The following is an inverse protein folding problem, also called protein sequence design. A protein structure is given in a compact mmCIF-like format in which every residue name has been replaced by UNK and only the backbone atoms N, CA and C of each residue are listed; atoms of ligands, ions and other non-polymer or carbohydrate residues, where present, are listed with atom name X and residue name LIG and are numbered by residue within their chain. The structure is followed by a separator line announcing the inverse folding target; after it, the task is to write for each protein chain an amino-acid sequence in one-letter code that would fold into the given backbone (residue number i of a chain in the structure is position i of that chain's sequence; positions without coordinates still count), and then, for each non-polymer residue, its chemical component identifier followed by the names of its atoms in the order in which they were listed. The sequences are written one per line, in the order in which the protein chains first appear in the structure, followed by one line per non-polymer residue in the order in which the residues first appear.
data_IF_306065376082
#
_entry.id   IF_306065376082
#
_cell.length_a   1.000
_cell.length_b   1.000
_cell.length_c   1.000
_cell.angle_alpha   90.00
_cell.angle_beta   90.00
_cell.angle_gamma   90.00
#
_symmetry.space_group_name_H-M   'P 1'
#
loop_
_entity.id
_entity.type
_entity.pdbx_description
1 polymer ?
#
# COMPACT_ATOMS: atom_id res chain seq x y z
N UNK A 1 -21.48 -41.20 -44.46
CA UNK A 1 -21.37 -40.07 -44.29
C UNK A 1 -22.42 -38.97 -44.41
N UNK A 2 -23.12 -38.80 -42.96
CA UNK A 2 -24.41 -37.83 -42.84
C UNK A 2 -24.37 -36.67 -43.27
N UNK A 3 -24.39 -35.54 -44.16
CA UNK A 3 -23.82 -34.02 -44.33
C UNK A 3 -23.68 -33.54 -42.75
N UNK A 4 -24.53 -33.54 -42.21
CA UNK A 4 -24.61 -33.36 -40.75
C UNK A 4 -23.71 -33.77 -39.85
N UNK A 5 -22.92 -34.98 -39.82
CA UNK A 5 -21.92 -35.60 -39.01
C UNK A 5 -20.58 -34.51 -39.65
N UNK A 6 -19.95 -34.45 -40.85
CA UNK A 6 -19.23 -33.63 -41.66
C UNK A 6 -18.95 -32.72 -40.92
N UNK A 7 -20.19 -31.33 -41.14
CA UNK A 7 -20.34 -30.43 -40.76
C UNK A 7 -20.53 -30.10 -39.59
N UNK A 8 -20.33 -30.91 -38.41
CA UNK A 8 -19.93 -30.91 -37.18
C UNK A 8 -19.18 -31.04 -36.46
N UNK A 9 -18.27 -32.26 -37.39
CA UNK A 9 -16.36 -32.32 -37.44
C UNK A 9 -15.82 -31.45 -37.71
N UNK A 10 -15.79 -30.54 -39.34
CA UNK A 10 -15.14 -29.62 -39.33
C UNK A 10 -15.80 -28.23 -38.31
N UNK A 11 -17.18 -28.07 -37.71
CA UNK A 11 -16.89 -26.87 -36.50
C UNK A 11 -16.17 -27.31 -35.47
N UNK A 12 -15.99 -28.28 -34.79
CA UNK A 12 -15.38 -28.45 -33.67
C UNK A 12 -14.16 -28.45 -34.20
N UNK A 13 -13.35 -29.32 -35.48
CA UNK A 13 -12.01 -28.69 -35.73
C UNK A 13 -11.79 -26.83 -35.68
N UNK A 14 -12.44 -26.40 -36.14
CA UNK A 14 -12.65 -25.40 -36.29
C UNK A 14 -12.63 -24.21 -34.80
N UNK A 15 -13.15 -24.77 -34.04
CA UNK A 15 -13.23 -24.63 -32.66
C UNK A 15 -11.94 -24.68 -31.65
N UNK A 16 -11.40 -25.61 -31.71
CA UNK A 16 -10.21 -26.28 -31.50
C UNK A 16 -8.69 -25.59 -32.32
N UNK A 17 -8.54 -25.18 -33.49
CA UNK A 17 -7.66 -24.52 -33.55
C UNK A 17 -7.81 -23.41 -33.75
N UNK A 18 -8.72 -22.76 -33.70
CA UNK A 18 -9.47 -20.72 -33.05
C UNK A 18 -8.73 -20.70 -31.84
N UNK A 19 -9.10 -21.82 -30.49
CA UNK A 19 -9.11 -22.08 -29.64
C UNK A 19 -7.19 -22.24 -28.93
N UNK A 20 -6.85 -22.68 -29.82
CA UNK A 20 -4.82 -22.98 -29.58
C UNK A 20 -4.21 -21.45 -30.48
N UNK A 21 -4.69 -20.89 -31.19
CA UNK A 21 -4.58 -19.81 -32.06
C UNK A 21 -5.35 -18.43 -30.95
N UNK A 22 -5.99 -19.10 -30.32
CA UNK A 22 -6.25 -17.22 -29.46
C UNK A 22 -5.48 -17.78 -28.31
N UNK A 23 -4.96 -18.29 -27.68
CA UNK A 23 -4.01 -18.93 -26.21
C UNK A 23 -2.74 -19.00 -26.66
N UNK A 24 -2.01 -18.99 -28.00
CA UNK A 24 -1.10 -18.33 -28.71
C UNK A 24 -0.84 -16.96 -28.00
N UNK A 25 -1.75 -16.44 -28.77
CA UNK A 25 -1.71 -14.76 -28.93
C UNK A 25 -2.14 -14.01 -27.58
N UNK A 26 -2.97 -14.77 -26.79
CA UNK A 26 -3.12 -14.31 -25.49
C UNK A 26 -1.20 -14.52 -24.43
N UNK A 27 -0.90 -15.57 -24.69
CA UNK A 27 0.28 -16.23 -24.29
C UNK A 27 1.85 -14.62 -24.47
N UNK A 28 1.48 -14.66 -26.19
CA UNK A 28 2.25 -13.65 -27.03
C UNK A 28 2.05 -11.99 -26.20
N UNK A 29 1.04 -11.81 -26.39
CA UNK A 29 0.56 -10.43 -25.38
C UNK A 29 1.00 -10.23 -24.18
N UNK A 30 1.18 -11.20 -23.35
CA UNK A 30 1.41 -11.46 -21.82
C UNK A 30 2.92 -11.17 -22.06
N UNK A 31 3.68 -11.99 -22.96
CA UNK A 31 5.14 -11.70 -23.13
C UNK A 31 5.92 -10.58 -23.73
N UNK A 32 4.85 -9.79 -24.87
CA UNK A 32 4.86 -8.06 -25.00
C UNK A 32 4.81 -7.54 -23.27
N UNK A 33 3.54 -7.61 -22.19
CA UNK A 33 3.79 -7.12 -21.31
C UNK A 33 4.57 -7.15 -19.97
N UNK A 34 5.35 -7.84 -20.34
CA UNK A 34 6.57 -8.71 -19.33
C UNK A 34 7.88 -7.75 -19.95
N UNK A 35 8.24 -7.85 -21.05
CA UNK A 35 8.86 -6.69 -21.60
C UNK A 35 8.57 -5.31 -21.64
N UNK A 36 7.68 -4.64 -21.47
CA UNK A 36 6.95 -3.54 -21.55
C UNK A 36 7.41 -3.23 -19.84
N UNK A 37 7.26 -4.21 -18.78
CA UNK A 37 7.41 -4.12 -17.74
C UNK A 37 9.16 -4.02 -17.47
N UNK A 38 9.39 -4.40 -18.10
CA UNK A 38 11.06 -4.81 -18.08
C UNK A 38 11.52 -3.38 -18.31
N UNK A 39 11.27 -2.61 -19.38
CA UNK A 39 11.58 -0.85 -19.57
C UNK A 39 11.03 -0.27 -18.12
N UNK A 40 10.40 -0.46 -17.73
CA UNK A 40 9.38 0.31 -16.39
C UNK A 40 10.76 -0.07 -15.26
N UNK A 41 10.85 -1.13 -14.86
CA UNK A 41 12.32 -1.60 -13.90
C UNK A 41 13.80 -0.72 -14.29
N UNK A 42 13.74 -0.08 -15.42
CA UNK A 42 14.78 0.49 -15.68
C UNK A 42 14.56 1.76 -15.37
N UNK A 43 13.34 2.53 -15.38
CA UNK A 43 13.04 3.64 -14.72
C UNK A 43 13.03 3.59 -13.16
N UNK A 44 12.50 2.70 -12.57
CA UNK A 44 12.16 3.19 -11.30
C UNK A 44 13.80 3.00 -10.92
N UNK A 45 14.90 1.94 -11.07
CA UNK A 45 16.30 2.18 -11.23
C UNK A 45 16.58 3.31 -10.85
N UNK A 46 16.31 4.56 -11.65
CA UNK A 46 16.94 5.59 -11.62
C UNK A 46 16.39 6.36 -10.84
N UNK A 47 15.00 5.96 -10.91
CA UNK A 47 13.79 6.69 -9.47
C UNK A 47 14.27 6.72 -8.34
N UNK A 48 14.92 4.89 -7.96
CA UNK A 48 14.96 4.92 -6.51
C UNK A 48 16.46 5.55 -6.19
N UNK A 49 17.28 5.42 -7.40
CA UNK A 49 18.86 6.50 -6.72
C UNK A 49 18.95 7.94 -6.84
N UNK A 50 17.64 8.68 -7.50
CA UNK A 50 17.39 10.04 -7.47
C UNK A 50 16.01 10.56 -6.81
N UNK A 51 15.31 9.81 -5.75
CA UNK A 51 14.60 10.00 -4.92
C UNK A 51 15.22 11.45 -3.88
N UNK A 52 14.22 12.36 -4.14
CA UNK A 52 14.77 13.69 -2.86
C UNK A 52 14.32 14.04 -1.75
N UNK A 53 13.57 13.18 -1.34
CA UNK A 53 13.34 13.26 -0.15
C UNK A 53 11.98 11.86 0.29
N UNK A 54 11.38 11.73 1.55
CA UNK A 54 11.14 10.22 2.17
C UNK A 54 10.07 9.95 1.22
N UNK A 55 8.93 11.17 1.16
CA UNK A 55 7.79 10.75 0.12
C UNK A 55 7.80 10.22 -1.16
N UNK A 56 9.18 11.18 -1.57
CA UNK A 56 9.29 10.39 -3.21
C UNK A 56 10.30 8.72 -3.33
N UNK A 57 10.97 8.47 -1.73
CA UNK A 57 11.46 7.43 -1.70
C UNK A 57 10.26 6.06 -1.68
N UNK A 58 9.43 6.64 -0.80
CA UNK A 58 8.74 5.79 -0.06
C UNK A 58 7.47 5.74 -1.86
N UNK A 59 6.97 6.58 -2.66
CA UNK A 59 6.09 6.58 -3.68
C UNK A 59 6.92 5.27 -4.74
N UNK A 60 8.04 5.92 -5.06
CA UNK A 60 9.12 4.37 -5.72
C UNK A 60 8.69 3.05 -5.28
N UNK A 61 9.41 3.27 -4.04
CA UNK A 61 9.14 1.89 -3.39
C UNK A 61 7.48 1.05 -3.72
N UNK A 62 7.15 1.66 -3.60
CA UNK A 62 5.27 1.38 -3.64
C UNK A 62 5.19 1.02 -5.52
N UNK A 63 5.69 1.37 -6.41
CA UNK A 63 6.12 1.52 -7.29
C UNK A 63 7.00 0.25 -7.71
N UNK A 64 7.67 -0.17 -7.36
CA UNK A 64 8.86 -1.23 -7.10
C UNK A 64 8.31 -2.22 -6.94
N UNK A 65 7.45 -2.75 -5.91
CA UNK A 65 6.58 -3.69 -5.22
C UNK A 65 5.18 -3.82 -6.24
N UNK A 66 4.81 -2.68 -6.97
CA UNK A 66 3.86 -3.48 -8.02
C UNK A 66 4.23 -3.75 -9.13
N UNK A 67 5.79 -3.99 -9.68
CA UNK A 67 6.45 -3.54 -10.97
C UNK A 67 6.14 -5.25 -10.71
N UNK A 68 7.30 -5.57 -9.14
CA UNK A 68 7.37 -7.45 -8.68
C UNK A 68 6.33 -7.95 -9.29
N UNK A 69 4.94 -7.40 -8.48
CA UNK A 69 3.83 -8.34 -8.23
C UNK A 69 3.12 -8.28 -9.75
N UNK A 70 3.19 -7.48 -10.61
CA UNK A 70 3.03 -7.66 -12.17
C UNK A 70 3.79 -8.42 -13.23
N UNK A 71 5.19 -8.72 -12.52
CA UNK A 71 6.44 -9.38 -13.27
C UNK A 71 6.04 -10.74 -12.86
N UNK A 72 5.59 -11.07 -11.46
CA UNK A 72 5.46 -12.40 -11.17
C UNK A 72 4.39 -12.95 -11.67
N UNK A 73 3.06 -12.14 -11.79
CA UNK A 73 1.85 -12.42 -11.88
C UNK A 73 1.17 -13.18 -14.00
N UNK A 74 2.32 -11.77 -14.52
CA UNK A 74 2.75 -11.95 -15.99
C UNK A 74 2.85 -13.50 -16.19
N UNK A 75 4.11 -13.62 -15.48
CA UNK A 75 5.43 -14.58 -15.88
C UNK A 75 3.66 -16.74 -15.34
N UNK A 76 3.31 -16.03 -14.23
CA UNK A 76 2.94 -17.28 -14.06
C UNK A 76 1.65 -17.26 -15.00
N UNK A 77 1.07 -16.42 -15.38
CA UNK A 77 0.08 -16.86 -16.74
C UNK A 77 0.39 -17.46 -17.64
N UNK A 78 1.45 -16.84 -18.13
CA UNK A 78 2.30 -17.50 -19.99
C UNK A 78 2.35 -18.80 -18.87
N UNK A 79 3.29 -19.51 -17.75
CA UNK A 79 3.20 -20.98 -17.52
C UNK A 79 2.17 -21.24 -17.09
N UNK A 80 0.91 -20.83 -16.98
CA UNK A 80 -0.13 -21.65 -16.95
C UNK A 80 -0.92 -21.97 -17.97
N UNK A 81 -1.11 -21.02 -19.08
CA UNK A 81 -1.33 -21.27 -20.35
C UNK A 81 -0.44 -22.82 -21.13
N UNK A 82 0.98 -22.30 -20.81
CA UNK A 82 1.41 -23.59 -21.24
C UNK A 82 1.22 -25.03 -20.68
N UNK A 83 0.85 -24.88 -19.62
CA UNK A 83 0.15 -26.09 -18.88
C UNK A 83 -1.12 -26.95 -19.55
N UNK A 84 -2.04 -25.80 -18.91
CA UNK A 84 -3.20 -25.91 -19.63
C UNK A 84 -3.47 -26.64 -21.25
N UNK A 85 -2.64 -25.84 -22.25
CA UNK A 85 -2.74 -26.45 -23.18
C UNK A 85 -2.15 -27.88 -23.35
N UNK A 86 -0.87 -28.01 -23.17
CA UNK A 86 -0.56 -29.29 -22.85
C UNK A 86 -1.41 -30.37 -22.57
N UNK A 87 -2.38 -30.19 -21.41
CA UNK A 87 -3.48 -30.91 -20.89
C UNK A 87 -4.32 -31.33 -22.47
N UNK A 88 -4.53 -29.98 -22.36
CA UNK A 88 -5.34 -30.13 -23.83
C UNK A 88 -4.56 -30.88 -24.55
N UNK A 89 -3.66 -31.04 -25.79
CA UNK A 89 -2.95 -31.62 -26.09
C UNK A 89 -3.11 -33.18 -25.84
N UNK A 90 -2.60 -33.93 -24.47
CA UNK A 90 -2.24 -35.00 -24.09
C UNK A 90 -4.10 -35.76 -24.05
N UNK A 91 -4.80 -34.93 -23.61
CA UNK A 91 -6.32 -35.46 -24.20
C UNK A 91 -6.42 -35.55 -25.32
N UNK A 92 -6.83 -34.80 -26.58
CA UNK A 92 -6.74 -35.11 -28.47
C UNK A 92 -5.53 -36.30 -28.37
N UNK A 93 -4.59 -36.74 -27.84
CA UNK A 93 -3.54 -37.80 -27.98
C UNK A 93 -4.42 -38.98 -27.64
N UNK A 94 -4.57 -38.98 -26.36
CA UNK A 94 -5.44 -39.91 -25.61
C UNK A 94 -7.19 -40.32 -26.21
N UNK A 95 -7.87 -39.14 -26.74
CA UNK A 95 -8.62 -40.03 -27.93
C UNK A 95 -8.14 -40.12 -29.09
N UNK A 96 -7.04 -40.00 -29.73
CA UNK A 96 -6.64 -41.05 -30.80
C UNK A 96 -6.42 -41.99 -30.65
N UNK A 97 -5.88 -42.29 -29.48
CA UNK A 97 -5.67 -44.10 -29.16
C UNK A 97 -6.85 -44.69 -29.01
N UNK A 98 -7.81 -44.28 -28.46
CA UNK A 98 -8.93 -44.58 -28.25
C UNK A 98 -9.65 -44.93 -29.61
N UNK A 99 -9.61 -44.01 -30.47
CA UNK A 99 -10.41 -44.06 -31.55
C UNK A 99 -9.67 -45.34 -32.18
N UNK A 100 -8.16 -45.37 -32.21
CA UNK A 100 -7.43 -46.06 -33.26
C UNK A 100 -7.65 -47.38 -32.79
N UNK A 101 -7.95 -47.57 -31.46
CA UNK A 101 -7.91 -49.28 -31.18
C UNK A 101 -9.72 -49.82 -31.33
N UNK A 102 -10.54 -48.58 -31.24
CA UNK A 102 -12.06 -48.64 -32.02
C UNK A 102 -11.95 -49.11 -33.15
N UNK A 103 -11.24 -48.57 -33.97
CA UNK A 103 -10.59 -49.13 -35.38
C UNK A 103 -10.30 -51.00 -35.26
N UNK A 104 -9.51 -51.03 -34.47
CA UNK A 104 -8.79 -52.40 -34.00
C UNK A 104 -10.00 -53.38 -33.70
N UNK A 105 -10.82 -53.06 -32.93
CA UNK A 105 -12.21 -53.69 -32.39
C UNK A 105 -13.00 -54.02 -33.77
N UNK A 106 -13.26 -53.41 -34.40
CA UNK A 106 -14.56 -52.76 -35.57
C UNK A 106 -13.50 -54.32 -36.67
N UNK A 107 -12.26 -54.17 -37.13
CA UNK A 107 -11.58 -55.11 -37.82
C UNK A 107 -11.70 -56.28 -37.41
N UNK A 108 -11.47 -56.63 -36.13
CA UNK A 108 -11.20 -57.77 -35.97
C UNK A 108 -12.52 -58.24 -35.28
N UNK A 109 -14.07 -57.72 -35.24
CA UNK A 109 -15.40 -58.26 -35.48
C UNK A 109 -15.84 -58.53 -37.09
N UNK A 110 -15.33 -57.22 -37.67
CA UNK A 110 -15.45 -57.62 -39.29
C UNK A 110 -14.85 -59.06 -40.02
N UNK A 111 -13.51 -59.72 -39.50
CA UNK A 111 -13.07 -60.86 -39.75
C UNK A 111 -13.88 -61.78 -39.22
N UNK A 112 -14.77 -61.99 -38.06
CA UNK A 112 -15.82 -63.12 -37.17
C UNK A 112 -16.87 -62.42 -38.00
N UNK A 113 -17.50 -61.50 -38.98
CA UNK A 113 -18.57 -61.46 -39.43
C UNK A 113 -19.30 -62.54 -40.23
N UNK A 114 -20.54 -62.95 -40.29
CA UNK A 114 -20.77 -64.50 -41.01
C UNK A 114 -21.90 -63.90 -41.99
N UNK A 115 -22.65 -62.69 -41.84
CA UNK A 115 -23.11 -62.07 -43.20
C UNK A 115 -22.53 -60.64 -44.10
N UNK A 116 -23.21 -60.03 -44.93
CA UNK A 116 -23.21 -59.34 -45.74
C UNK A 116 -22.93 -57.85 -45.48
N UNK A 117 -24.44 -57.85 -44.71
CA UNK A 117 -24.96 -56.51 -44.15
C UNK A 117 -24.44 -56.37 -42.82
N UNK A 118 -23.77 -57.10 -41.87
CA UNK A 118 -22.89 -56.64 -40.61
C UNK A 118 -21.41 -56.44 -41.37
N UNK A 119 -20.66 -57.22 -42.26
CA UNK A 119 -19.54 -56.40 -42.77
C UNK A 119 -19.53 -55.47 -43.49
N UNK A 120 -20.77 -54.90 -44.33
CA UNK A 120 -20.93 -53.65 -44.32
C UNK A 120 -21.19 -52.54 -43.54
N UNK A 121 -21.86 -52.97 -42.64
CA UNK A 121 -22.15 -52.19 -41.36
C UNK A 121 -20.90 -51.62 -40.87
N UNK A 122 -19.83 -52.40 -40.46
CA UNK A 122 -18.37 -52.78 -39.89
C UNK A 122 -17.67 -51.79 -40.82
N UNK A 123 -17.77 -52.11 -41.57
CA UNK A 123 -16.92 -51.57 -42.81
C UNK A 123 -17.60 -50.08 -43.41
N UNK A 124 -18.76 -49.82 -43.14
CA UNK A 124 -19.03 -47.65 -42.97
C UNK A 124 -18.68 -47.41 -41.84
N UNK A 125 -18.18 -48.32 -40.29
CA UNK A 125 -17.50 -47.30 -39.00
C UNK A 125 -16.59 -47.71 -39.22
N UNK A 126 -15.59 -48.61 -39.87
CA UNK A 126 -14.41 -48.42 -39.88
C UNK A 126 -13.95 -47.43 -40.90
N UNK A 127 -14.76 -47.23 -41.85
CA UNK A 127 -14.44 -45.74 -43.04
C UNK A 127 -14.97 -44.82 -42.35
N UNK A 128 -15.70 -44.50 -41.89
CA UNK A 128 -15.98 -43.41 -41.12
C UNK A 128 -15.28 -42.84 -39.57
N UNK A 129 -14.40 -43.73 -38.98
CA UNK A 129 -13.96 -43.75 -37.86
C UNK A 129 -12.06 -43.38 -38.51
N UNK A 130 -11.77 -43.87 -39.35
CA UNK A 130 -10.36 -43.45 -39.93
C UNK A 130 -10.32 -42.29 -40.70
N UNK A 131 -11.32 -42.12 -41.00
CA UNK A 131 -11.80 -40.38 -41.53
C UNK A 131 -11.25 -39.53 -40.17
N UNK A 132 -12.38 -39.96 -39.45
CA UNK A 132 -11.93 -39.29 -37.98
C UNK A 132 -11.15 -39.22 -37.45
N UNK A 133 -9.52 -40.38 -37.66
CA UNK A 133 -8.46 -40.04 -36.80
C UNK A 133 -7.48 -39.30 -38.04
N UNK A 134 -7.99 -39.57 -38.87
CA UNK A 134 -6.78 -38.40 -39.99
C UNK A 134 -7.21 -37.05 -39.89
N UNK A 135 -8.37 -36.14 -40.03
CA UNK A 135 -9.01 -35.35 -39.48
C UNK A 135 -7.97 -35.03 -37.97
N UNK A 136 -8.17 -36.10 -36.77
CA UNK A 136 -7.63 -35.49 -35.64
C UNK A 136 -6.31 -35.36 -35.48
N UNK A 137 -5.65 -36.24 -36.56
CA UNK A 137 -4.24 -36.49 -36.66
C UNK A 137 -3.74 -34.95 -37.06
N UNK A 138 -4.56 -34.55 -37.92
CA UNK A 138 -4.08 -33.06 -38.35
C UNK A 138 -4.17 -31.68 -37.49
N UNK A 139 -5.21 -32.13 -36.54
CA UNK A 139 -5.50 -31.36 -35.61
C UNK A 139 -4.63 -31.46 -34.69
N UNK A 140 -4.08 -32.35 -34.25
CA UNK A 140 -2.83 -32.71 -32.98
C UNK A 140 -1.53 -32.20 -33.67
N UNK A 141 -1.62 -32.35 -35.16
CA UNK A 141 -0.25 -31.70 -35.48
C UNK A 141 0.27 -30.26 -35.73
N UNK A 142 -1.04 -29.31 -35.56
CA UNK A 142 -1.17 -28.33 -35.68
C UNK A 142 -0.95 -27.71 -34.42
N UNK A 143 -1.77 -28.67 -33.25
CA UNK A 143 -1.89 -27.76 -31.64
C UNK A 143 -0.27 -28.34 -30.76
N UNK A 144 0.06 -29.37 -32.29
CA UNK A 144 1.29 -30.04 -31.14
C UNK A 144 2.74 -28.61 -31.46
N UNK A 145 2.80 -27.99 -32.53
CA UNK A 145 3.51 -27.13 -33.12
C UNK A 145 2.95 -25.30 -32.46
N UNK A 146 1.93 -25.23 -32.62
CA UNK A 146 1.42 -23.61 -31.28
C UNK A 146 1.80 -24.17 -30.31
N UNK A 147 1.59 -25.45 -29.49
CA UNK A 147 2.44 -25.77 -28.17
C UNK A 147 3.59 -25.55 -27.90
N UNK A 148 4.39 -25.90 -29.37
CA UNK A 148 5.76 -25.83 -28.87
C UNK A 148 6.14 -24.27 -28.98
N UNK A 149 5.53 -23.45 -29.47
CA UNK A 149 5.70 -21.86 -29.44
C UNK A 149 5.35 -21.52 -28.27
N UNK A 150 4.26 -21.73 -27.46
CA UNK A 150 3.87 -21.61 -26.24
C UNK A 150 4.52 -21.80 -25.19
N UNK A 151 5.38 -23.03 -25.34
CA UNK A 151 6.50 -23.77 -24.42
C UNK A 151 7.48 -22.89 -24.63
N UNK A 152 8.09 -22.60 -25.67
CA UNK A 152 9.10 -21.54 -25.87
C UNK A 152 9.17 -20.40 -25.36
N UNK A 153 7.88 -19.48 -25.65
CA UNK A 153 7.46 -18.38 -24.98
C UNK A 153 7.25 -18.41 -23.54
N UNK A 154 6.69 -19.71 -22.97
CA UNK A 154 6.65 -19.69 -21.50
C UNK A 154 8.57 -19.92 -20.91
N UNK A 155 9.30 -20.54 -21.35
CA UNK A 155 10.64 -20.53 -20.82
C UNK A 155 11.42 -19.57 -21.14
N UNK A 156 11.23 -18.50 -22.15
CA UNK A 156 11.50 -16.88 -22.24
C UNK A 156 11.30 -16.33 -21.22
N UNK A 157 9.57 -16.05 -20.98
CA UNK A 157 9.27 -15.43 -19.64
C UNK A 157 9.39 -15.59 -18.43
N UNK A 158 10.33 -17.20 -18.23
CA UNK A 158 10.62 -17.51 -16.96
C UNK A 158 12.28 -16.88 -16.31
N UNK A 159 12.87 -17.24 -17.94
CA UNK A 159 13.87 -16.36 -17.87
C UNK A 159 14.20 -15.03 -17.60
N UNK A 160 13.36 -14.46 -18.50
CA UNK A 160 13.46 -13.23 -18.39
C UNK A 160 13.07 -12.27 -17.07
N UNK A 161 11.97 -13.30 -16.41
CA UNK A 161 10.86 -12.70 -15.24
C UNK A 161 12.28 -13.39 -14.28
N UNK A 162 13.04 -13.79 -14.15
CA UNK A 162 13.71 -14.23 -13.16
C UNK A 162 14.43 -13.30 -13.08
N UNK A 163 15.62 -12.70 -14.13
CA UNK A 163 16.25 -11.70 -14.16
C UNK A 163 15.93 -10.41 -13.90
N UNK A 164 14.54 -9.96 -13.97
CA UNK A 164 13.88 -8.71 -13.48
C UNK A 164 13.52 -8.95 -11.91
N UNK A 165 13.45 -10.29 -11.02
CA UNK A 165 12.75 -10.17 -10.16
C UNK A 165 13.93 -9.78 -9.19
N UNK A 166 15.44 -10.64 -9.79
CA UNK A 166 16.37 -10.05 -9.03
C UNK A 166 17.12 -8.54 -9.84
N UNK A 167 17.03 -7.88 -10.61
CA UNK A 167 17.10 -6.91 -10.52
C UNK A 167 15.91 -5.60 -9.88
N UNK A 168 14.76 -5.88 -9.27
CA UNK A 168 13.84 -5.42 -8.71
C UNK A 168 14.45 -5.40 -7.28
N UNK A 169 14.73 -6.67 -6.95
CA UNK A 169 14.66 -6.85 -5.27
C UNK A 169 16.32 -5.89 -5.23
N UNK A 170 17.53 -5.47 -5.97
CA UNK A 170 18.67 -4.89 -5.72
C UNK A 170 17.90 -3.29 -5.91
N UNK A 171 16.75 -3.07 -6.98
CA UNK A 171 16.71 -1.46 -6.81
C UNK A 171 15.87 -1.44 -5.27
N UNK A 172 14.83 -2.57 -4.75
CA UNK A 172 13.97 -2.46 -3.57
C UNK A 172 14.92 -2.33 -2.45
N UNK A 173 16.39 -2.99 -2.33
CA UNK A 173 17.18 -2.29 -1.55
C UNK A 173 17.71 -0.97 -1.20
N UNK A 174 18.05 -0.90 -2.38
CA UNK A 174 18.83 0.93 -2.90
C UNK A 174 17.88 1.93 -2.43
N UNK A 175 16.01 1.53 -2.86
CA UNK A 175 15.10 2.53 -2.01
C UNK A 175 14.88 2.45 -0.74
N UNK A 176 15.09 1.43 -0.04
CA UNK A 176 15.03 0.74 1.51
C UNK A 176 16.43 1.60 1.88
N UNK A 177 17.71 1.57 1.26
CA UNK A 177 18.66 2.41 1.95
C UNK A 177 18.32 4.03 1.52
N UNK A 178 17.75 4.33 0.68
CA UNK A 178 17.10 6.02 0.50
C UNK A 178 16.29 6.53 1.51
N UNK A 179 15.07 5.70 1.69
CA UNK A 179 14.52 5.89 3.09
C UNK A 179 14.95 5.97 4.13
N UNK A 180 15.65 5.07 4.88
CA UNK A 180 16.40 4.67 5.93
C UNK A 180 17.26 6.35 5.84
N UNK A 181 17.84 6.31 5.05
CA UNK A 181 18.80 7.61 4.85
C UNK A 181 17.84 8.87 5.83
N UNK A 182 16.92 9.27 4.65
CA UNK A 182 15.82 9.99 5.13
C UNK A 182 15.19 10.25 6.28
N UNK A 183 14.96 8.99 6.51
CA UNK A 183 14.32 8.92 8.18
C UNK A 183 14.92 9.75 9.45
N UNK A 184 16.77 9.39 8.69
CA UNK A 184 17.62 9.61 10.24
C UNK A 184 17.53 10.99 10.19
N UNK A 185 17.80 11.56 8.37
CA UNK A 185 18.24 13.25 8.45
C UNK A 185 16.70 13.59 9.18
N UNK A 186 15.99 12.90 9.20
CA UNK A 186 14.27 13.87 9.46
C UNK A 186 14.64 13.54 11.14
N UNK A 187 14.59 12.46 11.40
CA UNK A 187 15.19 12.74 13.10
C UNK A 187 16.37 13.44 13.77
N UNK A 188 17.04 13.49 13.11
CA UNK A 188 18.56 14.59 13.32
C UNK A 188 18.22 15.68 13.66
N UNK A 189 17.49 16.39 12.26
CA UNK A 189 16.55 17.91 11.75
C UNK A 189 15.46 18.26 13.06
N UNK A 190 14.98 17.06 13.59
CA UNK A 190 13.93 16.82 14.93
C UNK A 190 14.88 17.41 16.34
N UNK A 191 15.75 16.64 16.73
CA UNK A 191 16.39 16.84 17.76
C UNK A 191 16.98 18.05 17.76
N UNK A 192 17.79 18.57 16.37
CA UNK A 192 18.69 20.09 16.41
C UNK A 192 17.54 21.07 16.42
N UNK A 193 16.08 20.90 16.44
CA UNK A 193 14.86 22.08 16.14
C UNK A 193 14.49 21.68 17.70
N UNK A 194 14.80 20.39 18.44
CA UNK A 194 14.32 20.71 19.75
C UNK A 194 15.58 21.04 20.89
N UNK A 195 16.65 20.97 20.42
CA UNK A 195 17.73 21.47 21.18
C UNK A 195 17.98 23.05 21.25
N UNK A 196 17.16 23.66 20.03
CA UNK A 196 17.18 25.16 19.45
C UNK A 196 16.33 25.74 20.60
N UNK A 197 15.27 25.04 20.59
CA UNK A 197 14.33 25.81 21.41
C UNK A 197 14.35 25.41 23.06
N UNK A 198 15.37 24.22 23.48
CA UNK A 198 15.80 24.61 24.81
C UNK A 198 16.33 25.70 25.07
N UNK A 199 17.50 25.77 23.92
CA UNK A 199 18.54 26.68 24.42
C UNK A 199 17.92 28.72 24.43
N UNK A 200 17.10 28.66 23.80
CA UNK A 200 16.09 29.57 23.27
C UNK A 200 15.18 29.83 25.09
N UNK A 201 14.76 29.02 25.29
CA UNK A 201 13.90 28.60 26.72
C UNK A 201 14.91 29.19 27.58
N UNK A 202 16.14 28.96 28.00
CA UNK A 202 17.05 29.14 28.78
C UNK A 202 17.65 30.48 28.50
N UNK A 203 17.71 31.03 27.29
CA UNK A 203 18.07 32.57 26.83
C UNK A 203 16.94 33.56 27.44
N UNK A 204 15.70 32.99 27.55
CA UNK A 204 14.70 33.70 28.27
C UNK A 204 14.46 33.74 29.21
N UNK A 205 14.74 32.67 30.03
CA UNK A 205 15.01 32.84 31.87
C UNK A 205 15.94 33.44 32.51
N UNK A 206 17.39 33.16 31.73
CA UNK A 206 18.33 34.28 31.86
C UNK A 206 18.22 35.47 31.96
N UNK A 207 17.43 35.94 30.94
CA UNK A 207 16.62 37.57 30.78
C UNK A 207 15.89 37.95 31.96
N UNK A 208 15.07 36.99 32.06
CA UNK A 208 14.19 37.11 33.68
C UNK A 208 14.57 37.46 34.59
N UNK A 209 15.87 36.60 34.59
CA UNK A 209 16.50 36.92 36.06
C UNK A 209 17.41 37.94 36.56
N UNK A 210 17.73 38.52 35.20
CA UNK A 210 18.47 39.84 34.54
C UNK A 210 17.33 41.29 34.72
N UNK A 211 16.60 40.80 34.55
CA UNK A 211 14.84 41.80 34.97
C UNK A 211 14.80 42.30 36.52
N UNK A 212 14.75 40.97 37.01
CA UNK A 212 14.51 40.33 38.33
C UNK A 212 15.45 41.45 39.19
N UNK A 213 16.96 40.50 39.09
CA UNK A 213 18.00 41.74 39.89
C UNK A 213 18.16 43.48 39.38
N UNK A 214 17.75 44.01 38.55
CA UNK A 214 17.71 45.44 38.50
C UNK A 214 16.57 45.66 39.20
N UNK A 215 15.24 45.27 39.33
CA UNK A 215 14.23 45.44 40.20
C UNK A 215 14.63 45.54 41.10
N UNK A 216 15.46 44.74 41.78
CA UNK A 216 15.95 44.52 43.59
C UNK A 216 16.61 45.67 43.65
N UNK A 217 17.56 45.65 42.40
CA UNK A 217 18.78 47.38 42.58
C UNK A 217 17.86 48.26 42.72
N UNK A 218 16.47 48.24 41.91
CA UNK A 218 15.69 49.69 41.87
C UNK A 218 15.30 50.02 43.42
N UNK A 219 15.05 48.82 43.77
CA UNK A 219 14.17 48.88 45.59
C UNK A 219 15.25 49.29 45.99
N UNK A 220 16.41 49.08 46.10
CA UNK A 220 17.59 49.29 47.03
C UNK A 220 17.62 50.56 46.30
N UNK A 221 18.24 51.28 46.06
CA UNK A 221 17.97 52.56 45.24
C UNK A 221 16.72 53.65 46.28
N UNK A 222 15.77 52.88 46.14
CA UNK A 222 14.53 53.42 46.83
C UNK A 222 14.54 54.15 47.75
N UNK A 223 15.57 52.24 48.99
CA UNK A 223 15.29 52.70 50.29
C UNK A 223 16.55 53.29 50.77
N UNK A 224 17.49 53.40 50.00
CA UNK A 224 18.70 54.66 49.96
C UNK A 224 17.97 55.92 49.79
N UNK A 225 16.85 56.30 49.31
CA UNK A 225 16.92 57.22 48.77
C UNK A 225 15.77 58.23 49.86
N UNK A 226 15.10 56.65 50.49
CA UNK A 226 14.09 57.30 51.92
C UNK A 226 14.83 57.05 53.08
N UNK A 227 16.02 56.39 53.30
CA UNK A 227 16.68 57.26 53.86
C UNK A 227 17.42 58.42 54.46
N UNK A 228 17.75 58.88 53.04
CA UNK A 228 18.29 60.55 52.58
C UNK A 228 17.15 61.47 53.07
N UNK A 229 15.98 61.11 53.00
CA UNK A 229 14.95 61.82 53.13
C UNK A 229 14.69 61.57 54.47
N UNK A 230 14.45 60.40 55.53
CA UNK A 230 14.64 60.31 56.72
C UNK A 230 15.28 61.49 57.78
N UNK A 231 17.09 61.28 56.93
CA UNK A 231 18.16 62.22 57.64
C UNK A 231 17.80 63.94 57.18
N UNK A 232 17.00 64.13 56.63
CA UNK A 232 16.71 65.33 56.17
C UNK A 232 15.54 65.68 57.02
N UNK A 233 14.93 65.02 57.30
CA UNK A 233 13.67 65.56 58.27
C UNK A 233 14.20 65.41 59.71
N UNK A 234 15.25 64.82 59.83
CA UNK A 234 16.36 64.51 61.36
C UNK A 234 16.61 65.80 61.74
N UNK A 235 16.81 66.41 60.43
CA UNK A 235 17.74 67.93 60.10
C UNK A 235 16.51 69.12 60.67
N UNK A 236 15.89 69.07 59.71
CA UNK A 236 14.59 70.10 59.95
C UNK A 236 14.18 69.49 61.62
N UNK A 237 13.98 68.69 62.20
CA UNK A 237 13.84 68.56 63.46
C UNK A 237 14.46 68.98 64.63
N UNK A 238 15.97 69.20 63.66
CA UNK A 238 17.26 70.03 64.69
C UNK A 238 17.51 71.43 64.72
N UNK A 239 16.46 72.36 63.43
CA UNK A 239 16.14 73.68 63.48
C UNK A 239 15.13 73.86 63.78
N UNK A 240 13.66 73.28 64.29
CA UNK A 240 13.07 73.60 65.07
C UNK A 240 13.07 73.72 66.53
N UNK A 241 14.35 72.77 67.20
CA UNK A 241 14.57 72.86 68.20
C UNK A 241 15.28 74.76 68.78
N UNK A 242 15.50 75.04 68.01
CA UNK A 242 16.67 76.50 68.22
C UNK A 242 15.41 77.62 68.27
N UNK A 243 14.43 76.93 68.11
CA UNK A 243 13.64 78.65 67.64
C UNK A 243 11.83 79.04 68.64
N UNK A 244 12.23 77.71 69.96
CA UNK A 244 11.14 77.77 70.84
C UNK A 244 11.41 77.40 72.42
N UNK A 245 12.67 78.43 72.82
CA UNK A 245 12.76 78.42 74.20
C UNK A 245 11.92 80.26 74.22
N UNK A 246 10.81 80.57 73.91
CA UNK A 246 10.35 81.57 74.96
C UNK A 246 8.72 81.03 74.54
N UNK A 247 8.00 81.99 75.76
CA UNK A 247 6.29 81.48 75.83
C UNK A 247 5.89 80.34 76.01
N UNK A 248 5.83 79.36 77.77
CA UNK A 248 4.63 79.64 78.01
C UNK A 248 3.46 79.14 78.00
N UNK A 249 2.45 78.13 78.60
CA UNK A 249 1.74 78.38 79.16
C UNK A 249 0.22 78.00 78.65
N UNK A 250 -0.08 76.50 79.42
CA UNK A 250 -1.37 76.58 79.63
C UNK A 250 -2.37 75.91 77.97
N UNK A 251 -2.69 74.57 78.06
CA UNK A 251 -3.94 73.86 78.24
C UNK A 251 -5.22 74.07 77.35
N UNK A 252 -5.78 73.41 76.98
CA UNK A 252 -6.70 72.19 77.51
C UNK A 252 -7.47 72.01 76.08
N UNK A 253 -7.34 70.60 75.47
CA UNK A 253 -8.26 69.73 75.55
C UNK A 253 -8.34 70.08 73.29
N UNK A 254 -8.48 69.08 72.94
CA UNK A 254 -9.82 67.85 72.78
C UNK A 254 -8.69 66.81 71.60
N UNK A 255 -9.11 65.61 71.94
CA UNK A 255 -9.40 64.04 71.29
C UNK A 255 -8.85 64.23 69.71
N UNK A 256 -8.13 63.15 69.17
CA UNK A 256 -8.42 61.77 69.53
C UNK A 256 -7.60 60.64 67.88
N UNK A 257 -6.56 59.78 68.18
CA UNK A 257 -6.49 58.47 67.61
C UNK A 257 -6.56 58.74 65.94
N UNK A 258 -5.53 58.20 65.09
CA UNK A 258 -5.06 56.83 65.39
C UNK A 258 -5.66 55.78 64.44
N UNK A 259 -5.07 55.25 63.56
CA UNK A 259 -5.12 53.91 62.73
C UNK A 259 -6.28 53.49 62.02
N UNK A 260 -6.09 52.74 61.40
CA UNK A 260 -5.52 51.89 60.33
C UNK A 260 -5.51 52.21 58.60
N UNK A 261 -3.87 51.64 59.01
CA UNK A 261 -3.92 50.21 58.42
C UNK A 261 -4.43 49.13 57.32
N UNK A 262 -3.52 48.85 56.06
CA UNK A 262 -3.58 47.47 55.80
C UNK A 262 -5.04 47.68 54.69
N UNK A 263 -5.35 47.31 53.66
CA UNK A 263 -5.76 46.52 52.70
C UNK A 263 -5.56 47.00 51.17
N UNK A 264 -5.07 46.13 50.21
CA UNK A 264 -5.44 46.27 49.04
C UNK A 264 -4.46 45.92 47.94
N UNK A 265 -2.94 45.70 48.07
CA UNK A 265 -2.28 45.25 46.93
C UNK A 265 -1.95 44.07 46.61
N UNK A 266 -2.12 42.93 47.63
CA UNK A 266 -1.86 42.17 47.34
C UNK A 266 -2.79 40.59 46.87
N UNK A 267 -3.95 41.19 46.44
CA UNK A 267 -4.66 40.43 45.91
C UNK A 267 -4.80 40.83 44.39
N UNK A 268 -3.98 41.24 43.81
CA UNK A 268 -3.93 41.22 42.39
C UNK A 268 -2.59 40.44 41.55
N UNK A 269 -1.59 39.56 42.81
CA UNK A 269 -0.39 38.96 42.21
C UNK A 269 -0.61 37.69 42.65
N UNK A 270 -1.91 37.07 43.03
CA UNK A 270 -2.76 35.95 43.17
C UNK A 270 -3.70 35.47 41.88
N UNK A 271 -3.99 36.22 41.28
CA UNK A 271 -4.64 36.43 40.14
C UNK A 271 -4.29 36.17 38.99
N UNK A 272 -2.68 36.51 38.51
CA UNK A 272 -1.72 36.59 37.07
C UNK A 272 -1.21 35.44 37.58
N UNK A 273 -1.05 34.54 39.25
CA UNK A 273 0.04 33.35 38.53
C UNK A 273 -1.29 32.36 38.18
N UNK A 274 -2.50 32.11 38.56
CA UNK A 274 -3.78 31.06 38.13
C UNK A 274 -4.07 31.49 36.90
N UNK A 275 -3.76 32.28 36.18
CA UNK A 275 -4.19 32.54 34.54
C UNK A 275 -3.04 31.80 33.78
N UNK A 276 -1.96 31.63 34.56
CA UNK A 276 -0.75 30.97 34.02
C UNK A 276 -0.65 29.63 33.94
N UNK A 277 -1.15 28.95 35.24
CA UNK A 277 -1.71 27.26 35.33
C UNK A 277 -2.88 26.92 34.60
N UNK A 278 -3.93 28.21 33.90
CA UNK A 278 -4.81 27.62 33.44
C UNK A 278 -4.32 27.87 32.62
N UNK A 279 -3.71 28.45 32.09
CA UNK A 279 -3.18 28.35 30.56
C UNK A 279 -2.01 26.90 29.92
N UNK A 280 -1.74 26.89 31.58
CA UNK A 280 -0.96 25.67 30.88
C UNK A 280 -1.73 24.01 30.80
N UNK A 281 -2.66 24.15 31.34
CA UNK A 281 -3.78 23.02 32.02
C UNK A 281 -4.49 22.87 30.45
N UNK A 282 -4.77 23.99 30.07
CA UNK A 282 -5.61 24.56 28.48
C UNK A 282 -4.54 23.84 27.26
N UNK A 283 -3.38 23.65 27.27
CA UNK A 283 -2.55 23.48 26.13
C UNK A 283 -2.85 21.91 26.30
N UNK A 284 -1.80 21.62 27.66
CA UNK A 284 -2.52 19.91 27.63
C UNK A 284 -3.20 19.62 27.41
N UNK A 285 -4.97 20.01 27.70
CA UNK A 285 -5.91 19.28 27.24
C UNK A 285 -6.15 19.72 25.45
N UNK A 286 -5.28 20.46 24.98
CA UNK A 286 -5.64 20.36 23.74
C UNK A 286 -4.48 19.59 22.76
N UNK A 287 -3.34 18.81 23.59
CA UNK A 287 -2.68 18.39 23.30
C UNK A 287 -3.18 16.40 23.16
N UNK A 288 -3.74 16.58 24.32
CA UNK A 288 -4.67 15.40 25.02
C UNK A 288 -5.79 15.37 23.40
N UNK A 289 -6.77 16.11 23.26
CA UNK A 289 -7.47 16.04 22.30
C UNK A 289 -7.17 15.97 20.93
N UNK A 290 -5.75 16.36 20.52
CA UNK A 290 -5.15 16.67 19.29
C UNK A 290 -4.43 14.67 19.23
N UNK A 291 -4.37 14.29 20.04
CA UNK A 291 -3.94 12.85 20.52
C UNK A 291 -4.40 12.11 20.19
N UNK A 292 -6.11 12.23 20.69
CA UNK A 292 -7.54 11.44 20.42
C UNK A 292 -7.96 11.54 19.25
N UNK A 293 -7.49 12.95 19.07
CA UNK A 293 -7.91 12.82 17.25
C UNK A 293 -7.12 11.64 16.20
N UNK A 294 -5.53 12.18 16.72
CA UNK A 294 -4.86 11.64 15.76
C UNK A 294 -5.14 9.71 15.78
N UNK A 295 -5.72 9.34 17.15
CA UNK A 295 -6.11 7.96 17.39
C UNK A 295 -7.31 7.69 16.72
N UNK A 296 -8.29 8.33 16.99
CA UNK A 296 -9.65 8.56 16.12
C UNK A 296 -9.66 8.94 14.71
N UNK A 297 -8.24 9.42 13.90
CA UNK A 297 -8.17 8.67 12.77
C UNK A 297 -7.50 7.95 12.08
N UNK A 298 -6.66 7.23 12.87
CA UNK A 298 -5.77 5.91 12.88
C UNK A 298 -7.13 5.19 12.95
N UNK A 299 -7.48 5.07 13.57
CA UNK A 299 -8.81 4.09 13.86
C UNK A 299 -10.13 3.90 13.02
N UNK A 300 -10.02 5.45 12.05
CA UNK A 300 -10.90 5.56 11.26
C UNK A 300 -10.20 4.84 9.95
N UNK A 301 -9.28 5.21 9.51
CA UNK A 301 -8.29 4.65 9.00
C UNK A 301 -8.26 3.46 8.61
N UNK A 302 -8.15 2.80 10.15
CA UNK A 302 -8.09 1.06 9.99
C UNK A 302 -9.31 1.00 9.62
N UNK A 303 -10.95 1.19 9.91
CA UNK A 303 -12.17 1.07 9.67
C UNK A 303 -12.26 1.07 7.99
N UNK A 304 -11.55 2.12 7.20
CA UNK A 304 -12.09 2.35 5.93
C UNK A 304 -10.91 1.10 5.56
N UNK A 305 -9.71 1.12 5.32
CA UNK A 305 -9.02 -0.27 5.37
C UNK A 305 -9.96 -1.73 5.95
N UNK A 306 -10.46 -1.55 6.56
CA UNK A 306 -11.10 -3.37 7.07
C UNK A 306 -12.39 -2.76 6.21
N UNK A 307 -13.16 -1.76 5.66
CA UNK A 307 -14.50 -1.76 5.29
C UNK A 307 -13.77 -1.81 3.72
N UNK A 308 -12.57 -1.89 3.17
CA UNK A 308 -12.48 -2.14 1.95
C UNK A 308 -11.49 -3.22 1.70
N UNK A 309 -11.31 -3.88 2.24
CA UNK A 309 -10.87 -5.63 2.96
C UNK A 309 -12.07 -5.96 2.35
N UNK A 310 -13.18 -5.65 3.09
CA UNK A 310 -14.73 -6.26 3.03
C UNK A 310 -14.97 -6.10 1.60
N UNK A 311 -14.76 -5.22 0.85
CA UNK A 311 -15.18 -4.93 -0.53
C UNK A 311 -14.61 -5.48 -1.65
N UNK A 312 -12.96 -5.85 -1.21
CA UNK A 312 -12.51 -6.35 -2.17
C UNK A 312 -12.61 -7.81 -1.67
N UNK A 313 -12.84 -8.21 -0.54
CA UNK A 313 -13.82 -9.90 -0.28
C UNK A 313 -15.28 -10.39 -0.93
N UNK A 314 -15.86 -9.51 -0.81
CA UNK A 314 -17.00 -9.23 -1.62
C UNK A 314 -17.08 -9.41 -3.14
N UNK A 315 -16.34 -8.35 -3.65
CA UNK A 315 -15.62 -8.06 -5.10
C UNK A 315 -14.90 -9.56 -5.28
N UNK A 316 -13.93 -10.54 -4.77
CA UNK A 316 -13.65 -11.68 -4.72
C UNK A 316 -15.00 -12.61 -4.81
N UNK A 317 -16.28 -12.51 -4.07
CA UNK A 317 -17.26 -13.20 -4.01
C UNK A 317 -17.85 -13.05 -5.29
N UNK A 318 -18.69 -11.93 -5.78
CA UNK A 318 -19.03 -11.37 -6.86
C UNK A 318 -18.21 -11.83 -8.22
N UNK A 319 -17.24 -11.59 -8.05
CA UNK A 319 -16.07 -11.69 -9.35
C UNK A 319 -15.71 -13.84 -9.91
N UNK A 320 -16.10 -14.59 -8.98
CA UNK A 320 -16.50 -15.45 -9.07
C UNK A 320 -17.82 -15.78 -9.46
N UNK A 321 -18.57 -15.21 -10.21
CA UNK A 321 -19.53 -15.62 -11.78
C UNK A 321 -19.50 -15.19 -12.60
N UNK A 322 -18.10 -14.58 -12.82
CA UNK A 322 -17.58 -14.93 -14.74
C UNK A 322 -16.72 -15.36 -14.82
N UNK A 323 -16.29 -16.39 -14.44
CA UNK A 323 -15.73 -17.84 -15.31
C UNK A 323 -16.61 -17.94 -16.65
N UNK A 324 -16.18 -17.63 -17.39
CA UNK A 324 -16.23 -17.83 -18.52
C UNK A 324 -16.47 -19.46 -18.27
N UNK A 325 -17.23 -20.53 -19.06
CA UNK A 325 -17.14 -21.71 -18.54
C UNK A 325 -15.21 -22.21 -19.08
N UNK A 326 -14.42 -22.64 -17.75
CA UNK A 326 -13.30 -22.81 -18.43
C UNK A 326 -12.99 -23.47 -19.67
N UNK A 327 -11.76 -23.05 -20.26
CA UNK A 327 -11.42 -23.55 -21.46
C UNK A 327 -11.63 -25.11 -21.72
N UNK A 328 -11.14 -25.46 -20.71
CA UNK A 328 -11.44 -26.50 -20.58
C UNK A 328 -12.97 -27.20 -20.51
N UNK A 329 -13.90 -26.87 -19.69
CA UNK A 329 -14.82 -27.05 -20.07
C UNK A 329 -15.67 -27.36 -21.15
N UNK A 330 -15.45 -25.57 -22.08
CA UNK A 330 -15.77 -25.46 -23.46
C UNK A 330 -15.47 -26.52 -24.50
N UNK A 331 -14.06 -26.88 -24.35
CA UNK A 331 -13.49 -28.24 -24.96
C UNK A 331 -13.96 -29.27 -24.71
N UNK A 332 -14.04 -29.87 -23.43
CA UNK A 332 -14.41 -31.16 -23.20
C UNK A 332 -16.07 -31.32 -23.59
N UNK A 333 -16.74 -29.92 -23.39
CA UNK A 333 -17.52 -29.95 -24.16
C UNK A 333 -17.87 -30.22 -25.62
N UNK A 334 -16.85 -29.58 -26.77
CA UNK A 334 -16.60 -29.63 -28.18
C UNK A 334 -16.32 -31.15 -28.29
N UNK A 335 -14.89 -32.14 -27.22
CA UNK A 335 -14.62 -33.15 -27.56
C UNK A 335 -16.10 -34.05 -27.18
N UNK A 336 -16.89 -34.18 -26.39
CA UNK A 336 -18.01 -34.95 -25.71
C UNK A 336 -19.11 -34.50 -26.88
N UNK A 337 -19.58 -33.76 -27.78
CA UNK A 337 -19.82 -33.25 -28.89
C UNK A 337 -19.44 -34.39 -30.04
N UNK A 338 -18.44 -34.27 -30.31
CA UNK A 338 -17.46 -35.19 -31.22
C UNK A 338 -17.65 -36.26 -30.75
N UNK A 339 -17.60 -36.95 -29.78
CA UNK A 339 -17.62 -38.22 -29.32
C UNK A 339 -19.41 -38.60 -29.52
N UNK A 340 -20.34 -37.59 -28.61
CA UNK A 340 -21.78 -38.47 -29.04
C UNK A 340 -21.88 -38.31 -30.77
N UNK A 341 -21.44 -37.47 -31.28
CA UNK A 341 -21.46 -37.02 -32.92
C UNK A 341 -21.02 -38.60 -33.59
N UNK A 342 -19.82 -39.00 -33.32
CA UNK A 342 -19.52 -40.27 -33.51
C UNK A 342 -19.81 -41.36 -33.37
N UNK A 343 -20.54 -41.47 -32.07
CA UNK A 343 -21.43 -42.66 -31.34
C UNK A 343 -22.66 -43.16 -32.58
N UNK A 344 -23.40 -42.32 -33.52
CA UNK A 344 -24.07 -42.24 -33.94
C UNK A 344 -24.32 -42.36 -35.42
#
# INVERSE_FOLDING_TARGET
MNKKLFVLLISALLLTTTFAQEEKQKSEKAYEDLLSTQLTIIELRSAAKNAKNLQQALEVLQKIKDAKNQTLETAAAILKAHEDFQKTLENQENDLQNFEQEVKNYEEALLKADNDDDKKTLNDKIENANKSIQTLKQTIEVNTETSSEIRMLSYQAKYVSKDMIQNINQIEQTAQQKIEQYTDEEEEAKKDEEAKKDEEAKKDEEAKKDEEAKKDEEAKKDEEAKKAEEAKKAEEAKKDEEAKKDEEAKKDEEAKKDEEAKKDEEAKKDEEAKKDEEAKNAEEAKNAEEAKNAEEAKNAEEAKNAEEAKKTQNKDKESKVNTNPSSGKVIQLALAFIAVILAF
#
